data_IF_037066526201
#
_entry.id   IF_037066526201
#
_cell.length_a   1.000
_cell.length_b   1.000
_cell.length_c   1.000
_cell.angle_alpha   90.00
_cell.angle_beta   90.00
_cell.angle_gamma   90.00
#
_symmetry.space_group_name_H-M   'P 1'
#
loop_
_entity.id
_entity.type
_entity.pdbx_description
1 polymer ?
#
# COMPACT_ATOMS: atom_id res chain seq x y z
N UNK A 1 -31.08 37.12 22.20
CA UNK A 1 -31.13 35.90 22.17
C UNK A 1 -30.29 35.36 20.97
N UNK A 2 -28.78 34.81 21.82
CA UNK A 2 -27.86 34.23 21.17
C UNK A 2 -28.68 32.78 20.46
N UNK A 3 -28.31 32.39 19.18
CA UNK A 3 -28.70 30.91 18.21
C UNK A 3 -26.47 30.43 18.87
N UNK A 4 -26.70 29.72 19.40
CA UNK A 4 -25.43 29.20 19.94
C UNK A 4 -25.47 28.38 18.56
N UNK A 5 -24.48 28.49 17.92
CA UNK A 5 -23.81 27.67 16.51
C UNK A 5 -23.38 26.20 16.84
N UNK A 6 -23.67 25.43 16.78
CA UNK A 6 -23.28 24.24 17.07
C UNK A 6 -21.71 23.74 16.48
N UNK A 7 -21.05 23.71 17.40
CA UNK A 7 -19.48 23.52 17.00
C UNK A 7 -19.03 22.76 15.81
N UNK A 8 -18.88 22.80 14.55
CA UNK A 8 -18.25 22.24 13.36
C UNK A 8 -18.04 21.02 13.63
N UNK A 9 -18.47 19.84 13.32
CA UNK A 9 -17.44 18.77 13.36
C UNK A 9 -15.82 18.38 12.91
N UNK A 10 -15.42 19.77 12.34
CA UNK A 10 -14.06 19.81 11.75
C UNK A 10 -12.70 20.10 12.38
N UNK A 11 -12.84 19.18 13.97
CA UNK A 11 -11.95 20.16 15.22
C UNK A 11 -11.55 18.29 15.26
N UNK A 12 -12.68 17.74 15.66
CA UNK A 12 -12.04 16.29 16.24
C UNK A 12 -11.15 15.45 16.03
N UNK A 13 -10.47 14.78 16.42
CA UNK A 13 -9.65 13.96 16.02
C UNK A 13 -10.00 12.28 15.30
N UNK A 14 -9.66 12.15 14.17
CA UNK A 14 -10.07 11.25 14.02
C UNK A 14 -8.63 9.63 13.41
N UNK A 15 -9.09 8.44 13.60
CA UNK A 15 -8.43 7.96 13.11
C UNK A 15 -7.91 7.82 12.21
N UNK A 16 -6.59 6.89 11.97
CA UNK A 16 -5.90 6.71 10.65
C UNK A 16 -5.24 4.78 10.54
N UNK A 17 -5.77 4.23 9.61
CA UNK A 17 -5.21 2.89 10.05
C UNK A 17 -4.14 2.84 8.55
N UNK A 18 -3.07 2.88 9.38
CA UNK A 18 -1.57 2.49 8.28
C UNK A 18 -1.56 0.91 8.64
N UNK A 19 -1.09 -0.03 7.56
CA UNK A 19 -1.84 -1.70 6.95
C UNK A 19 0.14 -2.01 6.16
N UNK A 20 0.70 -1.03 6.06
CA UNK A 20 1.92 -0.79 5.28
C UNK A 20 3.49 -0.49 5.92
N UNK A 21 3.99 0.87 5.77
CA UNK A 21 5.14 1.08 6.29
C UNK A 21 4.68 2.06 7.68
N UNK A 22 3.68 2.57 7.61
CA UNK A 22 2.75 3.42 8.14
C UNK A 22 2.50 2.30 9.81
N UNK A 23 2.71 0.88 9.69
CA UNK A 23 2.81 0.14 10.91
C UNK A 23 3.90 0.97 11.97
N UNK A 24 4.55 0.90 11.33
CA UNK A 24 5.95 1.45 12.41
C UNK A 24 5.91 3.34 12.89
N UNK A 25 6.30 3.14 13.94
CA UNK A 25 5.74 3.86 14.61
C UNK A 25 6.67 5.18 14.33
N UNK A 26 8.04 4.90 14.43
CA UNK A 26 9.30 6.10 13.86
C UNK A 26 9.06 6.69 12.61
N UNK A 27 8.24 5.78 11.51
CA UNK A 27 7.91 6.38 10.04
C UNK A 27 6.88 7.09 10.00
N UNK A 28 5.63 6.66 11.28
CA UNK A 28 4.46 7.98 11.36
C UNK A 28 5.38 9.05 12.37
N UNK A 29 5.98 9.18 13.22
CA UNK A 29 6.73 10.03 13.60
C UNK A 29 7.32 10.97 12.89
N UNK A 30 8.44 10.71 11.69
CA UNK A 30 8.98 11.36 11.08
C UNK A 30 8.37 12.21 10.12
N UNK A 31 6.78 12.20 10.23
CA UNK A 31 6.03 12.86 9.34
C UNK A 31 5.92 14.17 9.89
N UNK A 32 6.49 14.43 11.25
CA UNK A 32 5.75 15.22 12.31
C UNK A 32 4.50 15.31 12.70
N UNK A 33 4.12 14.18 12.47
CA UNK A 33 2.50 13.70 13.23
C UNK A 33 2.50 13.30 15.09
N UNK A 34 1.52 14.13 15.71
CA UNK A 34 1.51 13.49 17.19
C UNK A 34 0.55 12.43 16.82
N UNK A 35 0.66 11.14 17.49
CA UNK A 35 0.06 10.47 17.60
C UNK A 35 -0.52 10.16 18.89
N UNK A 36 -1.65 10.73 19.58
CA UNK A 36 -2.62 10.68 20.34
C UNK A 36 -2.92 9.90 21.61
N UNK A 37 -3.26 8.26 19.95
CA UNK A 37 -3.67 7.26 20.77
C UNK A 37 -2.99 5.85 19.54
N UNK A 38 -2.86 4.98 19.98
CA UNK A 38 -2.09 3.70 18.74
C UNK A 38 -3.24 2.41 19.25
N UNK A 39 -3.83 1.74 18.47
CA UNK A 39 -4.28 0.60 18.79
C UNK A 39 -3.97 -0.69 17.51
N UNK A 40 -3.93 -1.62 18.00
CA UNK A 40 -3.48 -2.61 16.73
C UNK A 40 -5.07 -2.99 16.49
N UNK A 41 -5.32 -3.41 15.22
CA UNK A 41 -6.47 -3.59 14.43
C UNK A 41 -6.46 -4.75 13.88
N UNK A 42 -7.64 -5.46 13.62
CA UNK A 42 -7.87 -5.75 12.24
C UNK A 42 -8.82 -6.02 11.25
N UNK A 43 -9.22 -4.87 10.04
CA UNK A 43 -10.31 -5.15 9.12
C UNK A 43 -11.07 -6.20 8.41
N UNK A 44 -12.17 -6.45 9.13
CA UNK A 44 -12.99 -7.29 8.44
C UNK A 44 -13.14 -7.38 7.01
N UNK A 45 -12.76 -8.29 6.04
CA UNK A 45 -13.45 -8.43 4.69
C UNK A 45 -12.50 -7.63 3.67
N UNK A 46 -10.78 -7.63 4.35
CA UNK A 46 -10.14 -6.16 3.08
C UNK A 46 -8.55 -7.46 3.77
N UNK A 47 -8.09 -7.64 2.21
CA UNK A 47 -6.88 -8.41 2.47
C UNK A 47 -5.70 -7.32 2.06
N UNK A 48 -4.40 -7.58 2.51
CA UNK A 48 -3.43 -6.70 2.08
C UNK A 48 -2.84 -7.40 0.56
N UNK A 49 -2.77 -6.05 -0.03
CA UNK A 49 -2.30 -6.18 -1.56
C UNK A 49 -0.71 -5.34 -1.85
N UNK A 50 -0.63 -5.94 -3.08
CA UNK A 50 0.90 -5.17 -3.70
C UNK A 50 0.66 -4.47 -4.82
N UNK A 51 -0.65 -4.44 -5.14
CA UNK A 51 -1.25 -3.58 -6.33
C UNK A 51 -1.00 -2.00 -6.60
N UNK A 52 -0.15 -1.37 -5.79
CA UNK A 52 0.00 -0.25 -6.03
C UNK A 52 1.75 0.09 -6.58
N UNK A 53 1.45 0.62 -7.79
CA UNK A 53 2.73 0.40 -9.18
C UNK A 53 3.95 1.02 -8.55
N UNK A 54 5.05 0.44 -8.78
CA UNK A 54 6.16 0.82 -8.05
C UNK A 54 7.57 0.34 -9.51
N UNK A 55 9.09 0.72 -9.48
CA UNK A 55 9.74 0.67 -10.37
C UNK A 55 10.22 -0.93 -10.35
N UNK A 56 10.26 -1.74 -11.44
CA UNK A 56 10.68 -3.07 -11.90
C UNK A 56 12.30 -2.92 -11.44
N UNK A 57 12.89 -3.73 -11.13
CA UNK A 57 13.89 -3.93 -10.54
C UNK A 57 14.47 -3.34 -9.87
N UNK A 58 13.69 -2.56 -8.56
CA UNK A 58 14.31 -1.85 -7.56
C UNK A 58 12.60 -1.98 -6.69
N UNK A 59 11.87 -1.38 -6.21
CA UNK A 59 10.68 -1.15 -5.41
C UNK A 59 9.40 -1.40 -6.30
N UNK A 60 9.06 -2.80 -6.62
CA UNK A 60 8.47 -3.39 -8.21
C UNK A 60 6.89 -3.12 -7.86
N UNK A 61 6.25 -3.34 -6.35
CA UNK A 61 5.22 -3.26 -5.70
C UNK A 61 4.82 -2.39 -4.41
N UNK A 62 4.08 -1.62 -4.20
CA UNK A 62 3.93 -1.42 -2.34
C UNK A 62 2.18 -1.85 -1.99
N UNK A 63 2.19 -1.41 -0.71
CA UNK A 63 0.93 -1.91 -0.38
C UNK A 63 -0.19 -1.62 -0.34
N UNK A 64 -0.89 -2.17 -0.51
CA UNK A 64 -2.86 -1.60 -0.88
C UNK A 64 -3.31 -2.54 -0.05
N UNK A 65 -4.81 -2.18 0.10
CA UNK A 65 -5.46 -3.38 1.00
C UNK A 65 -7.26 -3.49 -0.33
N UNK A 66 -7.90 -4.51 -0.46
CA UNK A 66 -8.61 -4.94 -1.20
C UNK A 66 -9.66 -5.36 -0.18
N UNK A 67 -10.82 -4.96 -0.75
CA UNK A 67 -12.10 -6.22 -0.86
C UNK A 67 -11.98 -7.51 -1.38
N UNK A 68 -12.44 -8.30 -0.87
CA UNK A 68 -12.44 -10.06 -1.39
C UNK A 68 -13.89 -10.43 -1.32
N UNK A 69 -13.82 -11.42 -2.38
CA UNK A 69 -14.71 -12.67 -2.76
C UNK A 69 -14.58 -14.03 -2.73
N UNK A 70 -14.89 -14.59 -2.05
CA UNK A 70 -14.82 -15.89 -2.00
C UNK A 70 -15.56 -16.50 -2.73
N UNK A 71 -15.18 -17.42 -3.79
CA UNK A 71 -15.62 -18.07 -5.48
C UNK A 71 -17.00 -18.49 -4.43
N UNK A 72 -18.51 -18.82 -4.88
CA UNK A 72 -19.44 -19.66 -4.38
C UNK A 72 -19.04 -20.87 -4.50
N UNK A 73 -18.49 -21.74 -3.80
CA UNK A 73 -18.35 -23.46 -4.24
C UNK A 73 -20.05 -23.84 -3.52
N UNK A 74 -21.01 -24.06 -4.92
CA UNK A 74 -22.17 -25.08 -4.43
C UNK A 74 -21.89 -26.38 -3.90
N UNK A 75 -21.73 -26.19 -2.41
CA UNK A 75 -21.03 -27.33 -1.87
C UNK A 75 -21.39 -27.37 -0.51
N UNK A 76 -22.26 -28.12 0.49
CA UNK A 76 -22.60 -28.12 1.19
C UNK A 76 -21.69 -27.88 2.83
N UNK A 77 -22.16 -27.88 3.97
CA UNK A 77 -21.81 -27.19 5.07
C UNK A 77 -20.31 -28.05 5.38
N UNK A 78 -19.39 -28.82 5.16
CA UNK A 78 -18.52 -29.89 5.06
C UNK A 78 -18.03 -29.45 3.95
N UNK A 79 -17.87 -28.23 3.13
CA UNK A 79 -16.45 -27.76 2.19
C UNK A 79 -15.65 -27.49 3.39
N UNK A 80 -14.80 -28.07 3.98
CA UNK A 80 -13.34 -27.34 4.17
C UNK A 80 -12.87 -27.36 2.93
N UNK A 81 -12.51 -25.76 2.11
CA UNK A 81 -12.10 -25.22 1.57
C UNK A 81 -11.11 -24.96 2.53
N UNK A 82 -9.27 -25.55 2.09
CA UNK A 82 -8.69 -26.12 2.90
C UNK A 82 -8.34 -24.76 3.12
N UNK A 83 -8.17 -24.03 4.47
CA UNK A 83 -7.48 -22.66 5.19
C UNK A 83 -6.37 -22.38 4.34
N UNK A 84 -5.57 -23.39 3.57
CA UNK A 84 -4.11 -23.27 2.84
C UNK A 84 -4.49 -22.39 1.84
N UNK A 85 -4.07 -20.93 1.56
CA UNK A 85 -3.78 -20.09 0.61
C UNK A 85 -4.58 -19.18 0.20
N UNK A 86 -5.71 -19.12 1.64
CA UNK A 86 -6.41 -17.82 1.04
C UNK A 86 -5.81 -16.81 2.42
N UNK A 87 -5.22 -15.72 2.38
CA UNK A 87 -5.15 -14.17 3.05
C UNK A 87 -5.78 -14.14 4.46
N UNK A 88 -5.24 -13.74 5.40
CA UNK A 88 -5.75 -13.27 6.52
C UNK A 88 -6.62 -12.03 6.00
N UNK A 89 -7.72 -11.83 6.85
CA UNK A 89 -8.33 -10.64 6.82
C UNK A 89 -7.10 -9.38 7.35
N UNK A 90 -7.25 -7.93 6.73
CA UNK A 90 -5.93 -7.53 7.12
C UNK A 90 -5.80 -6.82 8.59
N UNK A 91 -4.51 -7.03 8.74
CA UNK A 91 -4.37 -6.21 10.24
C UNK A 91 -3.14 -5.14 9.92
N UNK A 92 -3.58 -4.56 10.86
CA UNK A 92 -2.80 -3.20 10.81
C UNK A 92 -2.86 -2.19 12.25
N UNK A 93 -2.54 -1.02 12.05
CA UNK A 93 -2.18 -0.18 13.25
C UNK A 93 -3.17 1.20 12.99
N UNK A 94 -3.90 1.63 13.73
CA UNK A 94 -4.63 2.41 13.77
C UNK A 94 -3.90 3.14 14.66
N UNK A 95 -4.13 4.97 14.34
CA UNK A 95 -3.61 5.85 14.88
C UNK A 95 -4.71 7.14 15.00
N UNK A 96 -4.65 7.47 16.46
CA UNK A 96 -5.89 8.66 16.90
C UNK A 96 -5.01 10.22 16.29
N UNK A 97 -5.45 10.86 15.29
CA UNK A 97 -4.71 11.46 14.95
C UNK A 97 -5.63 13.42 14.62
N UNK A 98 -4.67 14.09 14.75
CA UNK A 98 -5.14 15.35 14.74
C UNK A 98 -5.63 15.78 13.24
N UNK A 99 -6.96 16.53 12.77
CA UNK A 99 -7.11 16.70 10.99
C UNK A 99 -5.83 16.95 10.12
N UNK A 100 -5.70 17.84 11.14
CA UNK A 100 -4.68 18.41 10.16
C UNK A 100 -3.05 17.92 9.64
N UNK A 101 -2.94 16.54 11.03
CA UNK A 101 -1.52 15.69 10.94
C UNK A 101 -2.46 14.32 9.77
N UNK A 102 -3.49 14.28 10.00
CA UNK A 102 -3.86 13.44 8.91
C UNK A 102 -3.96 13.95 7.15
N UNK A 103 -3.85 15.22 7.40
CA UNK A 103 -3.83 15.84 5.87
C UNK A 103 -2.52 15.51 5.73
N UNK A 104 -1.72 16.43 6.35
CA UNK A 104 -0.26 15.92 5.93
C UNK A 104 0.95 14.61 5.74
N UNK A 105 -0.32 13.74 6.35
CA UNK A 105 0.06 12.49 6.48
C UNK A 105 -0.40 11.88 4.80
N UNK A 106 -1.05 12.07 4.28
CA UNK A 106 -1.71 11.78 3.13
C UNK A 106 -1.17 12.59 1.99
N UNK A 107 -0.94 14.14 2.41
CA UNK A 107 -0.17 14.42 1.02
C UNK A 107 1.29 13.89 1.19
N UNK A 108 2.20 13.39 2.30
CA UNK A 108 3.14 12.73 2.11
C UNK A 108 3.47 11.31 1.74
N UNK A 109 2.14 10.62 1.46
CA UNK A 109 1.97 9.08 1.02
C UNK A 109 1.71 9.35 -0.46
N UNK A 110 1.97 10.81 -1.34
CA UNK A 110 1.32 10.91 -2.42
C UNK A 110 -0.27 10.68 -2.48
N UNK A 111 -1.07 11.11 -1.64
CA UNK A 111 -1.97 10.81 -1.94
C UNK A 111 -3.09 11.34 -2.45
N UNK A 112 -4.04 11.14 -3.68
CA UNK A 112 -4.70 11.31 -4.86
C UNK A 112 -3.89 11.12 -5.77
N UNK A 113 -2.62 10.58 -6.10
CA UNK A 113 -1.42 10.00 -7.54
C UNK A 113 -2.04 8.62 -7.47
N UNK A 114 -1.14 7.71 -6.64
CA UNK A 114 -1.32 6.77 -6.60
C UNK A 114 -2.31 6.19 -5.71
N UNK A 115 -2.58 6.57 -4.61
CA UNK A 115 -3.57 6.20 -3.63
C UNK A 115 -4.64 7.20 -3.57
N UNK A 116 -5.89 6.34 -3.29
CA UNK A 116 -7.11 7.22 -2.55
C UNK A 116 -7.71 7.02 -1.48
N UNK A 117 -8.00 8.06 -0.68
CA UNK A 117 -8.81 7.98 0.47
C UNK A 117 -9.84 6.95 0.30
N UNK A 118 -10.49 5.98 1.62
CA UNK A 118 -11.67 5.72 1.95
C UNK A 118 -11.35 5.59 3.31
N UNK A 119 -13.39 5.62 3.86
CA UNK A 119 -13.34 5.14 5.46
C UNK A 119 -13.99 3.58 5.40
N UNK A 120 -13.09 2.85 6.53
CA UNK A 120 -13.16 1.37 6.74
C UNK A 120 -13.34 1.55 8.49
N UNK A 121 -14.09 0.62 8.43
CA UNK A 121 -14.43 -0.31 9.95
C UNK A 121 -13.64 -1.12 10.34
N UNK A 122 -12.72 -0.86 11.74
CA UNK A 122 -11.55 -2.19 12.12
C UNK A 122 -12.21 -2.77 13.77
N UNK A 123 -11.69 -3.60 13.54
CA UNK A 123 -12.10 -4.45 14.94
C UNK A 123 -10.90 -4.09 15.76
N UNK A 124 -10.52 -3.38 17.37
CA UNK A 124 -9.01 -3.20 18.01
C UNK A 124 -9.10 -4.58 18.49
N UNK A 125 -7.83 -5.12 18.56
CA UNK A 125 -7.37 -6.74 18.99
C UNK A 125 -6.95 -6.87 20.49
N UNK A 126 -7.33 -5.25 20.74
CA UNK A 126 -7.40 -5.56 22.57
C UNK A 126 -8.58 -4.39 23.25
N UNK A 127 -9.11 -4.66 24.08
CA UNK A 127 -9.99 -3.90 24.75
C UNK A 127 -11.37 -4.60 24.25
N UNK A 128 -12.79 -4.43 24.78
CA UNK A 128 -14.02 -4.47 24.44
C UNK A 128 -14.66 -3.68 23.28
N UNK A 129 -13.72 -2.75 23.03
CA UNK A 129 -14.00 -1.39 22.35
C UNK A 129 -15.10 -1.98 20.95
N UNK A 130 -15.90 -0.97 20.56
CA UNK A 130 -16.36 -1.01 19.61
C UNK A 130 -15.77 -1.35 18.38
N UNK A 131 -16.50 -1.86 17.17
CA UNK A 131 -15.81 -1.24 15.61
C UNK A 131 -15.10 0.19 15.68
N UNK A 132 -14.13 0.79 15.25
CA UNK A 132 -13.60 1.94 15.33
C UNK A 132 -13.69 2.26 13.69
N UNK A 133 -14.30 3.63 13.11
CA UNK A 133 -14.27 4.11 11.94
C UNK A 133 -13.11 4.63 11.46
N UNK A 134 -12.01 4.52 10.61
CA UNK A 134 -10.86 5.03 10.13
C UNK A 134 -10.34 5.13 8.33
N UNK A 135 -9.90 6.81 8.53
CA UNK A 135 -9.52 6.77 7.48
C UNK A 135 -7.86 5.85 7.07
N UNK A 136 -8.02 5.55 5.39
CA UNK A 136 -7.07 4.54 5.03
C UNK A 136 -6.82 4.88 4.09
N UNK A 137 -6.10 5.00 2.93
CA UNK A 137 -5.46 4.68 1.81
C UNK A 137 -5.39 3.23 1.10
N UNK A 138 -5.94 3.63 -0.09
CA UNK A 138 -5.71 2.35 -0.91
C UNK A 138 -5.85 2.75 -2.36
N UNK A 139 -5.32 1.48 -3.09
CA UNK A 139 -4.44 2.14 -4.57
C UNK A 139 -6.08 2.49 -5.41
N UNK A 140 -5.57 3.85 -6.27
CA UNK A 140 -6.26 4.47 -7.18
C UNK A 140 -5.93 3.74 -8.44
N UNK A 141 -5.38 2.88 -8.82
CA UNK A 141 -5.01 2.01 -9.87
C UNK A 141 -4.08 1.12 -9.81
N UNK A 142 -4.91 0.13 -9.25
CA UNK A 142 -4.76 -1.53 -8.67
C UNK A 142 -3.96 -1.96 -10.14
N UNK A 143 -2.44 -2.28 -10.08
CA UNK A 143 -1.90 -2.87 -11.05
C UNK A 143 -2.05 -4.64 -10.78
N UNK A 144 -2.64 -5.60 -11.68
CA UNK A 144 -2.58 -7.16 -11.69
C UNK A 144 -1.89 -7.54 -13.69
N UNK A 145 -1.35 -8.52 -12.64
CA UNK A 145 -0.67 -9.33 -11.94
C UNK A 145 -0.42 -9.10 -10.86
N UNK A 146 0.26 -8.82 -9.13
CA UNK A 146 0.24 -8.36 -8.65
C UNK A 146 2.13 -8.51 -8.35
N UNK A 147 2.98 -7.51 -8.72
CA UNK A 147 4.43 -7.85 -8.55
C UNK A 147 4.49 -8.46 -7.25
N UNK A 148 5.76 -8.73 -6.64
CA UNK A 148 6.29 -8.59 -5.32
C UNK A 148 6.74 -7.49 -4.92
N UNK A 149 6.83 -7.35 -3.87
CA UNK A 149 7.34 -5.96 -2.63
C UNK A 149 8.87 -6.43 -2.60
N UNK A 150 9.18 -5.47 -2.72
CA UNK A 150 11.36 -5.32 -2.19
C UNK A 150 11.18 -6.37 -0.50
N UNK A 151 12.26 -6.94 -0.46
CA UNK A 151 12.83 -7.17 0.89
C UNK A 151 12.70 -6.50 1.69
N UNK A 152 13.05 -5.03 1.53
CA UNK A 152 13.55 -3.99 2.42
C UNK A 152 12.24 -3.27 2.77
N UNK A 153 10.88 -3.31 1.70
CA UNK A 153 9.83 -2.86 1.95
C UNK A 153 8.92 -3.82 2.72
N UNK A 154 8.90 -5.05 2.63
CA UNK A 154 8.77 -6.41 3.36
C UNK A 154 9.14 -6.35 5.06
N UNK A 155 10.30 -6.03 5.06
CA UNK A 155 10.82 -5.80 6.12
C UNK A 155 10.46 -4.79 7.14
N UNK A 156 9.67 -3.54 6.57
CA UNK A 156 9.31 -2.50 7.46
C UNK A 156 8.09 -3.38 7.63
N UNK A 157 6.67 -3.98 7.23
CA UNK A 157 5.93 -4.20 7.16
C UNK A 157 5.96 -5.35 8.64
N UNK A 158 6.62 -6.06 8.70
CA UNK A 158 7.37 -7.19 9.31
C UNK A 158 7.75 -6.51 10.97
N UNK A 159 8.51 -5.97 10.83
CA UNK A 159 8.80 -4.48 11.95
C UNK A 159 7.27 -4.28 12.74
N UNK A 160 6.76 -3.90 11.56
CA UNK A 160 5.62 -2.53 12.12
C UNK A 160 4.89 -3.61 12.86
N UNK A 161 4.33 -4.90 11.98
CA UNK A 161 3.64 -5.85 13.24
C UNK A 161 4.24 -6.62 14.53
N UNK A 162 5.34 -6.93 14.43
CA UNK A 162 6.01 -6.95 15.39
C UNK A 162 5.70 -6.16 16.98
N UNK A 163 6.47 -4.75 16.50
CA UNK A 163 6.57 -3.62 17.18
C UNK A 163 5.30 -3.48 17.68
N UNK A 164 3.96 -3.56 17.47
CA UNK A 164 2.70 -3.55 17.86
C UNK A 164 1.97 -4.83 17.91
N UNK A 165 2.69 -5.88 18.19
CA UNK A 165 2.53 -7.16 18.42
C UNK A 165 1.10 -7.84 17.96
N UNK A 166 1.00 -7.35 16.13
CA UNK A 166 -0.36 -8.59 15.89
C UNK A 166 0.20 -9.98 15.76
N UNK A 167 -1.17 -10.38 15.66
CA UNK A 167 -1.50 -11.71 15.93
C UNK A 167 0.06 -12.47 15.15
N UNK A 168 0.53 -13.94 15.63
CA UNK A 168 1.11 -14.80 15.11
C UNK A 168 0.93 -15.08 13.84
N UNK A 169 -0.34 -15.44 13.67
CA UNK A 169 -1.04 -15.76 12.85
C UNK A 169 -0.51 -14.86 11.45
N UNK A 170 -0.67 -13.70 11.79
CA UNK A 170 -0.77 -12.33 10.90
C UNK A 170 0.81 -12.41 10.43
N UNK A 171 1.74 -12.27 11.69
CA UNK A 171 3.13 -12.03 11.55
C UNK A 171 3.40 -13.11 10.30
N UNK A 172 2.71 -14.42 10.76
CA UNK A 172 3.50 -16.02 9.72
C UNK A 172 3.17 -15.41 8.17
N UNK A 173 1.84 -14.83 7.85
CA UNK A 173 1.60 -14.62 6.59
C UNK A 173 2.41 -13.46 5.87
N UNK A 174 2.61 -12.91 6.44
CA UNK A 174 4.03 -11.82 5.88
C UNK A 174 5.17 -11.75 5.96
N UNK A 175 5.58 -13.21 6.52
CA UNK A 175 6.54 -13.68 6.46
C UNK A 175 6.48 -14.93 5.03
N UNK A 176 5.22 -15.15 4.94
CA UNK A 176 5.02 -16.25 3.72
C UNK A 176 5.09 -15.12 2.18
N UNK A 177 4.82 -14.28 2.13
CA UNK A 177 4.85 -13.18 1.11
C UNK A 177 6.13 -13.34 0.56
N UNK A 178 6.15 -13.55 -1.05
CA UNK A 178 7.34 -13.67 -1.64
C UNK A 178 7.65 -12.13 -1.96
N UNK A 179 9.37 -12.00 -1.85
CA UNK A 179 9.86 -10.93 -2.13
C UNK A 179 11.08 -10.85 -3.65
N UNK A 180 10.44 -9.68 -4.12
CA UNK A 180 11.77 -9.07 -5.27
C UNK A 180 12.97 -8.79 -4.15
N UNK A 181 13.77 -9.59 -4.63
CA UNK A 181 15.39 -9.60 -4.57
C UNK A 181 16.30 -9.22 -5.34
N UNK A 182 17.08 -8.52 -5.69
CA UNK A 182 18.25 -7.88 -6.91
C UNK A 182 18.95 -8.97 -7.00
N UNK A 183 19.21 -9.26 -7.98
CA UNK A 183 20.10 -10.75 -8.30
C UNK A 183 21.27 -10.69 -7.41
N UNK A 184 21.60 -11.60 -6.59
CA UNK A 184 22.83 -11.78 -6.24
C UNK A 184 24.15 -12.52 -6.99
N UNK A 185 25.05 -12.29 -6.46
CA UNK A 185 26.55 -12.69 -6.52
C UNK A 185 26.46 -13.77 -7.92
N UNK A 186 25.01 -14.73 -8.14
CA UNK A 186 25.35 -15.72 -8.64
C UNK A 186 24.36 -15.27 -9.98
N UNK A 187 23.87 -13.93 -10.16
CA UNK A 187 23.29 -13.76 -11.09
C UNK A 187 24.12 -13.32 -12.47
N UNK A 188 24.00 -14.03 -13.25
CA UNK A 188 24.35 -13.64 -15.19
C UNK A 188 24.54 -12.08 -15.15
N UNK A 189 25.70 -11.96 -15.65
CA UNK A 189 26.16 -10.49 -16.07
C UNK A 189 24.62 -9.91 -16.97
N UNK A 190 24.41 -10.57 -17.90
CA UNK A 190 23.02 -9.67 -18.96
C UNK A 190 22.06 -9.57 -18.27
N UNK A 191 21.71 -10.19 -17.36
CA UNK A 191 20.28 -9.85 -15.92
C UNK A 191 21.06 -8.55 -14.87
N UNK A 192 22.01 -8.62 -14.93
CA UNK A 192 22.55 -7.32 -14.07
C UNK A 192 22.34 -6.60 -14.78
N UNK A 193 22.96 -6.26 -15.99
CA UNK A 193 22.82 -5.47 -17.07
C UNK A 193 22.27 -4.88 -17.59
N UNK A 194 20.73 -5.70 -17.62
CA UNK A 194 19.19 -5.30 -18.33
C UNK A 194 18.36 -4.58 -17.33
N UNK A 195 19.10 -5.16 -15.80
CA UNK A 195 18.33 -4.42 -14.56
C UNK A 195 18.88 -3.10 -14.41
N UNK A 196 20.11 -2.71 -14.31
CA UNK A 196 21.04 -1.61 -14.22
C UNK A 196 20.94 -0.44 -15.21
N UNK A 197 20.56 -1.04 -16.89
CA UNK A 197 19.72 -0.45 -17.80
C UNK A 197 18.48 0.29 -17.55
N UNK A 198 17.83 -0.60 -17.32
CA UNK A 198 16.33 -0.27 -17.19
C UNK A 198 15.96 0.73 -15.88
N UNK A 199 16.47 0.34 -14.56
CA UNK A 199 16.91 1.29 -13.73
C UNK A 199 17.54 2.95 -14.08
N UNK A 200 18.50 2.67 -14.96
CA UNK A 200 18.98 4.01 -15.32
C UNK A 200 18.05 5.21 -16.09
N UNK A 201 17.26 4.38 -17.18
CA UNK A 201 16.29 4.97 -18.01
C UNK A 201 14.95 5.36 -16.75
N UNK A 202 14.35 4.39 -16.17
CA UNK A 202 13.53 4.46 -15.55
C UNK A 202 13.24 5.59 -14.73
N UNK A 203 14.50 5.58 -13.64
CA UNK A 203 15.01 6.68 -12.49
C UNK A 203 15.22 8.06 -13.07
N UNK A 204 15.23 8.28 -14.75
CA UNK A 204 15.77 9.76 -14.95
C UNK A 204 13.95 10.00 -15.67
N UNK A 205 12.90 9.21 -16.13
CA UNK A 205 11.79 9.69 -16.41
C UNK A 205 11.25 9.84 -14.67
N UNK A 206 11.23 8.72 -13.77
CA UNK A 206 10.45 9.14 -12.53
C UNK A 206 11.10 10.49 -11.72
N UNK A 207 12.18 10.80 -11.49
CA UNK A 207 12.93 11.86 -11.15
C UNK A 207 12.84 13.52 -12.09
N UNK A 208 12.61 13.02 -13.99
CA UNK A 208 11.83 14.35 -14.08
C UNK A 208 10.66 14.39 -13.66
N UNK A 209 9.45 13.26 -13.72
CA UNK A 209 8.51 13.18 -13.44
C UNK A 209 8.29 13.79 -11.77
N UNK A 210 8.50 13.41 -10.42
CA UNK A 210 9.19 14.18 -9.48
C UNK A 210 9.28 16.07 -9.78
N UNK A 211 10.04 16.14 -10.27
CA UNK A 211 10.61 17.70 -9.92
C UNK A 211 9.32 18.00 -10.89
N UNK A 212 8.72 17.93 -12.34
CA UNK A 212 7.59 18.96 -12.66
C UNK A 212 6.38 18.88 -11.51
N UNK A 213 6.16 17.57 -11.16
CA UNK A 213 4.90 17.55 -10.13
C UNK A 213 5.36 18.63 -9.24
N UNK A 214 6.71 18.63 -8.56
CA UNK A 214 7.40 19.15 -7.13
C UNK A 214 6.82 21.03 -7.91
N UNK A 215 7.11 21.42 -9.22
CA UNK A 215 7.27 22.36 -9.49
C UNK A 215 5.76 23.06 -9.63
N UNK A 216 5.20 22.21 -10.14
CA UNK A 216 3.57 22.41 -10.41
C UNK A 216 3.03 22.25 -8.80
N UNK A 217 3.22 21.95 -7.76
CA UNK A 217 2.59 21.66 -6.37
C UNK A 217 3.13 23.22 -5.72
N UNK A 218 4.49 23.49 -6.01
CA UNK A 218 4.97 24.69 -5.58
C UNK A 218 4.33 25.97 -6.49
N UNK A 219 3.83 25.90 -7.23
CA UNK A 219 3.27 27.27 -8.51
C UNK A 219 1.96 27.46 -8.07
N UNK A 220 1.51 26.56 -7.06
CA UNK A 220 -0.39 26.68 -6.95
C UNK A 220 -0.39 27.45 -5.78
N UNK A 221 -1.89 28.07 -6.05
CA UNK A 221 -1.98 28.67 -4.59
C UNK A 221 -2.16 28.09 -3.53
N UNK A 222 -2.61 27.19 -3.68
CA UNK A 222 -3.20 25.96 -2.58
C UNK A 222 -1.90 24.97 -2.09
N UNK A 223 -1.00 25.15 -2.74
CA UNK A 223 0.50 23.98 -2.59
C UNK A 223 -0.44 22.93 -3.10
N UNK A 224 -1.21 22.26 -4.28
CA UNK A 224 -1.84 21.22 -4.56
C UNK A 224 -1.36 20.81 -5.88
N UNK A 225 -0.94 19.85 -6.33
CA UNK A 225 -0.16 19.36 -8.15
C UNK A 225 -2.27 19.20 -8.74
N UNK A 226 -1.90 19.75 -9.76
CA UNK A 226 -2.84 19.49 -10.55
C UNK A 226 -3.58 17.92 -11.07
N UNK A 227 -4.92 17.11 -10.52
CA UNK A 227 -5.52 16.63 -10.84
C UNK A 227 -4.38 15.52 -11.58
N UNK A 228 -4.56 15.55 -12.81
CA UNK A 228 -4.37 14.86 -14.08
C UNK A 228 -3.08 14.62 -14.28
N UNK A 229 -1.97 15.18 -13.33
CA UNK A 229 -0.26 14.57 -12.69
C UNK A 229 -0.88 13.02 -12.52
N UNK A 230 -2.24 12.68 -11.52
CA UNK A 230 -2.35 11.07 -11.19
C UNK A 230 -2.20 10.57 -12.17
N UNK A 231 -3.05 10.72 -13.87
CA UNK A 231 -3.17 10.22 -14.40
C UNK A 231 -2.33 9.93 -15.50
N UNK A 232 -1.38 11.03 -15.92
CA UNK A 232 -0.20 11.31 -16.29
C UNK A 232 1.05 9.78 -15.51
N UNK A 233 1.37 10.08 -14.37
CA UNK A 233 2.19 9.06 -13.28
C UNK A 233 1.41 7.69 -13.70
N UNK A 234 -0.05 7.42 -13.95
CA UNK A 234 -0.66 5.91 -13.88
C UNK A 234 0.15 5.86 -15.51
N UNK A 235 0.00 6.76 -16.71
CA UNK A 235 -0.09 6.11 -17.96
C UNK A 235 1.78 5.68 -17.82
N UNK A 236 2.40 6.59 -17.55
CA UNK A 236 4.16 6.44 -17.49
C UNK A 236 4.19 4.98 -16.46
N UNK A 237 4.46 4.49 -15.79
CA UNK A 237 3.89 3.16 -15.00
C UNK A 237 3.41 2.22 -15.80
N UNK A 238 2.54 2.61 -16.54
CA UNK A 238 1.62 1.66 -17.29
C UNK A 238 2.77 1.46 -18.54
N UNK A 239 3.40 1.88 -18.93
CA UNK A 239 4.29 1.80 -20.38
C UNK A 239 5.64 1.27 -19.71
N UNK A 240 5.67 1.77 -18.81
CA UNK A 240 7.10 1.20 -18.36
C UNK A 240 6.97 -0.51 -17.93
N UNK A 241 5.22 -0.29 -17.13
CA UNK A 241 5.33 -2.01 -16.57
C UNK A 241 5.03 -2.89 -17.89
N UNK A 242 4.14 -1.88 -18.91
CA UNK A 242 4.41 -3.30 -20.05
C UNK A 242 5.41 -3.25 -21.31
N UNK A 243 6.27 -2.81 -21.28
CA UNK A 243 7.83 -2.78 -22.14
C UNK A 243 8.45 -3.68 -20.78
N UNK A 244 8.64 -3.60 -19.60
CA UNK A 244 8.76 -4.67 -18.84
C UNK A 244 7.93 -6.01 -19.23
N UNK A 245 7.19 -5.97 -18.85
CA UNK A 245 6.59 -7.33 -18.92
C UNK A 245 6.81 -7.89 -20.92
N UNK A 246 6.91 -6.98 -21.57
CA UNK A 246 6.30 -7.70 -22.80
C UNK A 246 7.60 -7.54 -23.36
N UNK A 247 8.81 -6.82 -22.95
CA UNK A 247 10.05 -6.69 -23.72
C UNK A 247 11.18 -7.46 -22.84
N UNK A 248 11.51 -6.32 -21.95
CA UNK A 248 12.60 -6.24 -21.20
C UNK A 248 12.94 -7.79 -20.41
N UNK A 249 11.92 -7.95 -19.80
CA UNK A 249 11.61 -9.27 -18.89
C UNK A 249 12.29 -10.71 -19.84
N UNK A 250 11.70 -10.42 -21.08
CA UNK A 250 12.21 -11.73 -21.88
C UNK A 250 13.62 -11.66 -22.57
N UNK A 251 14.14 -10.88 -22.19
CA UNK A 251 15.75 -10.47 -22.60
C UNK A 251 16.46 -10.59 -21.58
N UNK A 252 16.38 -10.11 -20.36
CA UNK A 252 16.89 -9.81 -19.22
C UNK A 252 16.60 -10.12 -18.29
N UNK A 253 15.52 -11.26 -17.97
CA UNK A 253 15.08 -11.54 -16.98
C UNK A 253 14.03 -11.08 -16.21
N UNK A 254 13.18 -11.35 -15.02
CA UNK A 254 12.12 -11.00 -14.61
C UNK A 254 13.02 -9.66 -13.80
N UNK A 255 11.85 -8.51 -13.28
CA UNK A 255 12.00 -7.41 -11.91
C UNK A 255 10.93 -7.02 -11.65
N UNK A 256 10.19 -8.13 -11.41
CA UNK A 256 8.96 -7.96 -10.37
C UNK A 256 9.10 -8.78 -9.67
N UNK A 257 9.95 -9.63 -8.95
CA UNK A 257 9.84 -10.90 -8.10
C UNK A 257 9.01 -12.09 -7.99
N UNK A 258 8.46 -12.04 -8.91
CA UNK A 258 7.51 -13.53 -8.80
C UNK A 258 6.46 -12.81 -8.43
N UNK A 259 5.11 -13.13 -8.91
CA UNK A 259 3.97 -12.52 -8.67
C UNK A 259 3.23 -12.81 -6.96
N UNK A 260 2.68 -11.83 -6.68
CA UNK A 260 2.14 -12.18 -5.12
C UNK A 260 0.59 -13.12 -5.69
N UNK A 261 0.17 -13.98 -5.10
CA UNK A 261 -0.89 -15.00 -5.31
C UNK A 261 -1.69 -15.12 -3.96
N UNK A 262 -3.26 -14.56 -4.19
CA UNK A 262 -3.94 -14.76 -3.19
C UNK A 262 -4.93 -15.65 -3.28
N UNK A 263 -4.87 -16.84 -3.80
CA UNK A 263 -5.38 -18.62 -3.57
C UNK A 263 -6.49 -17.58 -4.78
N UNK A 264 -7.68 -18.03 -4.37
CA UNK A 264 -9.03 -18.49 -5.30
C UNK A 264 -9.54 -17.18 -4.72
N UNK A 265 -9.19 -16.38 -4.13
CA UNK A 265 -9.90 -14.79 -4.18
C UNK A 265 -10.36 -14.20 -5.16
N UNK A 266 -11.38 -13.55 -5.38
CA UNK A 266 -11.95 -12.65 -6.68
C UNK A 266 -11.83 -10.89 -5.84
N UNK A 267 -10.91 -10.22 -6.36
CA UNK A 267 -10.57 -9.21 -5.54
C UNK A 267 -11.21 -8.11 -6.69
N UNK A 268 -12.14 -7.70 -6.76
CA UNK A 268 -12.85 -6.54 -7.58
C UNK A 268 -12.19 -5.71 -8.12
N UNK A 269 -12.33 -5.35 -9.34
CA UNK A 269 -11.76 -3.98 -9.81
C UNK A 269 -12.24 -2.70 -9.47
N UNK A 270 -11.21 -2.20 -8.81
CA UNK A 270 -11.63 -0.46 -8.68
C UNK A 270 -12.51 -0.03 -9.48
#
# INVERSE_FOLDING_TARGET
MASLDEPSQNGKPAWYFGYGSNMVTSVMRSRGTELLEVKAVCVPGYILTFDVFGLPYAEPAMASIAKYRTPSVSGGPDSEITKLGIPPDVHGVAYLLSRADIQKLIASEGGGVAYREITISGIPLEGMDESISMITLIAKYPRRPNAAPSLRYLTLLRQGAEENKLPHQYRDYLESIPHFAPGGSNTSWRKRWGAKSFLWVGMRIVRALARRVRQATNASVDGQCPEWYSTLIYYVYTSMWWWHDRVHSKVFGRGDGGNVHYGDLILPLV
#
